data_IF_504388368394
#
_entry.id   IF_504388368394
#
_cell.length_a   1.000
_cell.length_b   1.000
_cell.length_c   1.000
_cell.angle_alpha   90.00
_cell.angle_beta   90.00
_cell.angle_gamma   90.00
#
_symmetry.space_group_name_H-M   'P 1'
#
loop_
_entity.id
_entity.type
_entity.pdbx_description
1 polymer ?
#
# COMPACT_ATOMS: atom_id res chain seq x y z
N UNK A 1 -3.73 -1.85 -2.00
CA UNK A 1 -4.56 -1.84 -3.70
C UNK A 1 -3.22 -2.28 -5.14
N UNK A 2 -2.96 -3.08 -5.83
CA UNK A 2 -1.99 -3.63 -7.14
C UNK A 2 -1.69 -2.24 -7.57
N UNK A 3 -0.56 -2.41 -7.82
CA UNK A 3 0.19 -1.06 -8.53
C UNK A 3 -0.97 -0.87 -9.94
N UNK A 4 -1.20 -2.30 -10.87
CA UNK A 4 -2.38 -2.12 -12.03
C UNK A 4 -3.39 -1.23 -12.12
N UNK A 5 -4.06 -1.51 -10.49
CA UNK A 5 -5.41 -1.01 -10.15
C UNK A 5 -5.11 0.48 -9.79
N UNK A 6 -3.90 1.10 -9.39
CA UNK A 6 -3.80 2.27 -8.94
C UNK A 6 -3.33 3.27 -10.15
N UNK A 7 -2.30 2.70 -10.74
CA UNK A 7 -2.05 3.23 -12.13
C UNK A 7 -3.47 3.61 -12.87
N UNK A 8 -4.83 2.52 -12.76
CA UNK A 8 -5.81 2.36 -14.07
C UNK A 8 -6.54 3.77 -13.30
N UNK A 9 -6.64 3.18 -12.17
CA UNK A 9 -7.31 4.67 -11.12
C UNK A 9 -7.07 6.62 -11.33
N UNK A 10 -5.36 6.55 -11.60
CA UNK A 10 -5.09 7.57 -11.80
C UNK A 10 -5.12 7.82 -13.01
N UNK A 11 -5.47 6.93 -14.19
CA UNK A 11 -5.31 7.32 -15.69
C UNK A 11 -7.06 7.71 -15.74
N UNK A 12 -7.91 7.96 -15.08
CA UNK A 12 -9.44 8.44 -14.91
C UNK A 12 -9.27 9.97 -15.19
N UNK A 13 -8.67 10.54 -14.47
CA UNK A 13 -8.36 12.00 -13.82
C UNK A 13 -7.11 12.35 -14.29
N UNK A 14 -6.12 12.35 -15.40
CA UNK A 14 -4.69 12.76 -15.59
C UNK A 14 -4.42 14.30 -15.74
N UNK A 15 -5.60 15.16 -15.56
CA UNK A 15 -5.32 16.49 -15.04
C UNK A 15 -5.22 17.10 -13.69
N UNK A 16 -6.01 15.98 -12.75
CA UNK A 16 -6.25 16.47 -11.44
C UNK A 16 -5.04 16.67 -10.73
N UNK A 17 -4.85 17.40 -9.90
CA UNK A 17 -3.76 17.72 -9.02
C UNK A 17 -4.21 16.31 -8.15
N UNK A 18 -2.14 15.44 -7.80
CA UNK A 18 -2.43 14.22 -6.89
C UNK A 18 -2.44 14.47 -5.76
N UNK A 19 -2.82 14.28 -4.38
CA UNK A 19 -2.79 14.74 -3.09
C UNK A 19 -2.39 13.39 -2.35
N UNK A 20 -1.37 12.84 -1.52
CA UNK A 20 -1.76 11.67 -0.61
C UNK A 20 -2.22 11.84 0.71
N UNK A 21 -2.77 11.30 1.41
CA UNK A 21 -3.39 11.69 2.60
C UNK A 21 -3.53 10.56 3.35
N UNK A 22 -3.08 11.13 4.86
CA UNK A 22 -2.90 9.84 5.91
C UNK A 22 -4.53 9.68 6.69
N UNK A 23 -4.91 8.64 7.38
CA UNK A 23 -5.77 8.46 8.26
C UNK A 23 -6.48 9.86 9.32
N UNK A 24 -5.56 10.62 9.17
CA UNK A 24 -5.59 11.95 10.26
C UNK A 24 -6.33 13.11 9.39
N UNK A 25 -6.52 12.74 7.81
CA UNK A 25 -6.84 13.56 6.78
C UNK A 25 -5.37 14.41 7.22
N UNK A 26 -4.23 14.51 7.22
CA UNK A 26 -2.93 15.38 6.79
C UNK A 26 -2.34 14.57 5.60
N UNK A 27 -1.58 15.77 5.43
CA UNK A 27 -1.41 15.21 3.28
C UNK A 27 0.08 15.88 3.44
N UNK A 28 0.59 14.80 2.57
CA UNK A 28 2.14 15.08 1.94
C UNK A 28 2.22 16.33 1.46
N UNK A 29 2.93 17.74 2.13
CA UNK A 29 3.33 18.41 1.41
C UNK A 29 3.30 18.90 0.22
N UNK A 30 2.79 19.55 -0.72
CA UNK A 30 2.58 20.37 -1.92
C UNK A 30 4.06 20.54 -2.19
N UNK A 31 4.67 20.49 -3.73
CA UNK A 31 5.92 20.60 -4.21
C UNK A 31 6.65 19.39 -3.73
N UNK A 32 6.12 18.32 -3.50
CA UNK A 32 6.67 17.10 -3.30
C UNK A 32 7.06 16.63 -4.93
N UNK A 33 8.12 15.66 -4.96
CA UNK A 33 8.82 15.17 -6.14
C UNK A 33 8.65 13.46 -5.74
N UNK A 34 8.48 13.04 -6.82
CA UNK A 34 8.36 10.90 -6.77
C UNK A 34 10.04 11.41 -7.17
N UNK A 35 11.07 11.03 -6.59
CA UNK A 35 12.48 10.94 -6.35
C UNK A 35 12.88 9.19 -7.06
N UNK A 36 12.26 8.63 -6.77
CA UNK A 36 12.41 6.79 -6.53
C UNK A 36 11.23 6.15 -7.08
N UNK A 37 11.44 5.10 -7.97
CA UNK A 37 10.62 3.57 -8.24
C UNK A 37 11.28 2.12 -7.63
N UNK A 38 11.25 1.47 -7.21
CA UNK A 38 11.34 0.65 -6.55
C UNK A 38 10.51 -0.64 -6.93
N UNK A 39 11.54 -1.27 -7.93
CA UNK A 39 11.61 -2.84 -7.94
C UNK A 39 11.45 -3.66 -6.96
N UNK A 40 10.80 -4.34 -5.82
CA UNK A 40 11.21 -4.84 -4.85
C UNK A 40 11.16 -6.28 -4.52
N UNK A 41 12.03 -7.35 -4.74
CA UNK A 41 11.52 -8.73 -4.28
C UNK A 41 12.08 -8.70 -3.14
N UNK A 42 11.13 -9.03 -1.56
CA UNK A 42 11.23 -9.85 -0.48
C UNK A 42 11.29 -11.56 -0.16
N UNK A 43 12.47 -11.80 0.43
CA UNK A 43 12.73 -12.97 1.33
C UNK A 43 13.06 -13.26 2.64
N UNK A 44 11.77 -13.85 3.02
CA UNK A 44 11.76 -13.99 4.75
C UNK A 44 11.58 -15.02 5.13
N UNK A 45 12.09 -15.18 6.72
CA UNK A 45 11.44 -16.35 7.45
C UNK A 45 10.78 -15.75 8.36
N UNK A 46 9.46 -16.21 8.79
CA UNK A 46 9.13 -15.56 9.91
C UNK A 46 9.42 -16.70 10.78
N UNK A 47 8.94 -16.19 12.39
CA UNK A 47 9.35 -16.72 13.67
C UNK A 47 9.02 -18.61 14.04
N UNK A 48 8.10 -18.75 12.97
CA UNK A 48 7.38 -20.41 12.72
C UNK A 48 9.04 -21.10 11.86
N UNK A 49 9.48 -20.55 11.16
CA UNK A 49 10.58 -21.17 10.31
C UNK A 49 10.07 -21.16 8.75
N UNK A 50 8.73 -20.73 8.35
CA UNK A 50 8.74 -20.65 7.36
C UNK A 50 9.13 -19.78 6.30
N UNK A 51 9.44 -19.82 5.28
CA UNK A 51 10.28 -19.19 4.03
C UNK A 51 8.70 -18.28 3.41
N UNK A 52 8.92 -16.91 3.20
CA UNK A 52 8.02 -15.94 2.46
C UNK A 52 8.37 -15.42 1.03
N UNK A 53 7.43 -15.26 0.04
CA UNK A 53 8.47 -14.54 -0.90
C UNK A 53 7.47 -14.20 -1.59
N UNK A 54 7.51 -12.84 -2.07
CA UNK A 54 6.29 -12.05 -2.44
C UNK A 54 7.29 -10.25 -3.34
N UNK A 55 6.93 -9.52 -3.94
CA UNK A 55 7.14 -8.45 -4.33
C UNK A 55 6.47 -7.24 -4.17
N UNK A 56 6.92 -6.36 -4.47
CA UNK A 56 6.18 -4.46 -4.07
C UNK A 56 6.75 -3.30 -5.69
N UNK A 57 6.16 -2.51 -5.23
CA UNK A 57 6.53 -1.77 -5.82
C UNK A 57 6.41 -0.24 -5.14
N UNK A 58 7.46 0.50 -4.99
CA UNK A 58 7.45 1.27 -3.88
C UNK A 58 7.84 2.68 -4.42
N UNK A 59 6.78 3.71 -4.74
CA UNK A 59 6.98 5.13 -4.97
C UNK A 59 7.90 5.65 -3.81
N UNK A 60 8.86 6.63 -3.96
CA UNK A 60 9.27 7.11 -2.50
C UNK A 60 8.82 9.04 -3.48
N UNK A 61 8.39 9.39 -2.40
CA UNK A 61 8.04 10.44 -1.99
C UNK A 61 9.17 11.31 -1.44
N UNK A 62 9.72 12.96 -1.74
CA UNK A 62 10.57 13.83 -1.40
C UNK A 62 9.81 15.29 -1.27
N UNK A 63 9.80 15.94 -0.27
CA UNK A 63 9.47 17.65 -0.49
C UNK A 63 11.06 18.41 -0.22
N UNK A 64 11.00 19.33 -1.07
CA UNK A 64 12.25 20.05 -0.89
C UNK A 64 12.23 21.33 0.10
N UNK A 65 13.36 21.67 0.54
CA UNK A 65 12.91 23.10 1.52
C UNK A 65 12.40 24.52 0.94
N UNK A 66 12.58 24.12 -0.33
CA UNK A 66 11.83 25.32 -1.23
C UNK A 66 10.88 24.95 -2.04
N UNK A 67 9.63 24.42 -1.41
CA UNK A 67 8.42 23.32 -2.36
C UNK A 67 7.92 24.53 -3.37
N UNK A 68 7.45 23.80 -4.13
CA UNK A 68 6.82 24.35 -5.15
C UNK A 68 5.22 24.50 -5.24
N UNK A 69 4.74 25.71 -5.13
CA UNK A 69 3.40 26.16 -4.99
C UNK A 69 2.21 24.96 -5.07
N UNK A 70 2.32 24.34 -5.73
CA UNK A 70 1.33 23.22 -6.54
C UNK A 70 1.37 22.02 -6.27
N UNK A 71 0.28 21.02 -6.27
CA UNK A 71 0.62 19.40 -6.17
C UNK A 71 0.86 19.04 -7.33
N UNK A 72 1.74 17.91 -7.59
CA UNK A 72 2.17 17.44 -9.06
C UNK A 72 0.78 16.37 -9.38
N UNK A 73 0.81 16.91 -10.78
CA UNK A 73 -0.67 16.37 -11.35
C UNK A 73 -0.84 14.82 -11.74
N UNK A 74 -1.29 14.19 -11.78
CA UNK A 74 -1.48 12.84 -11.73
C UNK A 74 -1.03 12.28 -13.40
N UNK A 75 -1.10 13.16 -14.53
CA UNK A 75 -0.70 13.11 -15.44
C UNK A 75 1.22 13.20 -15.40
N UNK A 76 1.44 14.16 -14.61
CA UNK A 76 3.51 14.09 -14.39
C UNK A 76 3.88 12.77 -13.77
N UNK A 77 2.81 12.52 -12.78
CA UNK A 77 2.88 11.32 -11.72
C UNK A 77 2.98 9.92 -13.06
N UNK A 78 1.84 9.73 -13.61
CA UNK A 78 1.79 9.03 -14.55
C UNK A 78 2.94 8.80 -15.68
N UNK A 79 3.62 10.17 -16.00
CA UNK A 79 4.77 10.15 -17.02
C UNK A 79 6.08 9.85 -16.41
N UNK A 80 6.25 9.71 -15.42
CA UNK A 80 7.30 9.56 -14.36
C UNK A 80 7.45 8.12 -14.11
N UNK A 81 6.37 7.62 -14.36
CA UNK A 81 6.03 5.94 -13.91
C UNK A 81 6.24 5.08 -15.13
N UNK A 82 5.92 5.80 -15.98
CA UNK A 82 5.97 5.07 -17.69
C UNK A 82 7.12 5.38 -18.05
N UNK A 83 7.57 6.12 -17.54
CA UNK A 83 9.72 6.35 -18.11
C UNK A 83 10.15 5.46 -17.67
N UNK A 84 9.61 5.10 -16.29
CA UNK A 84 10.46 3.89 -14.88
C UNK A 84 10.45 2.76 -15.84
N UNK A 85 8.83 2.16 -15.61
CA UNK A 85 8.70 1.17 -16.20
C UNK A 85 9.12 0.82 -16.98
N UNK A 86 9.58 1.66 -18.40
CA UNK A 86 10.32 1.07 -19.51
C UNK A 86 11.78 0.85 -19.31
N UNK A 87 12.37 0.89 -18.20
CA UNK A 87 13.86 0.92 -17.69
C UNK A 87 14.00 -0.48 -16.86
N UNK A 88 13.17 -0.71 -15.97
CA UNK A 88 13.54 -1.80 -15.19
C UNK A 88 11.79 -2.28 -15.53
N UNK A 89 11.50 -3.77 -14.70
CA UNK A 89 10.62 -4.17 -15.00
C UNK A 89 9.58 -4.15 -13.54
N UNK A 90 8.54 -3.61 -13.90
CA UNK A 90 7.67 -3.66 -12.86
C UNK A 90 6.18 -4.50 -12.70
N UNK A 91 6.30 -5.44 -11.67
CA UNK A 91 5.00 -6.61 -11.77
C UNK A 91 3.62 -5.70 -11.27
N UNK A 92 2.71 -5.11 -12.46
CA UNK A 92 1.67 -4.61 -12.13
C UNK A 92 0.82 -4.99 -11.21
N UNK A 93 1.06 -6.88 -10.72
CA UNK A 93 0.03 -7.75 -10.23
C UNK A 93 0.35 -7.47 -8.70
N UNK A 94 1.65 -6.57 -8.06
CA UNK A 94 2.20 -6.36 -7.04
C UNK A 94 1.27 -5.05 -5.82
N UNK A 95 1.86 -5.08 -4.69
CA UNK A 95 1.34 -4.03 -3.95
C UNK A 95 2.14 -3.41 -4.48
N UNK A 96 1.50 -1.88 -4.31
CA UNK A 96 2.26 -0.71 -4.67
C UNK A 96 2.00 0.17 -3.03
N UNK A 97 3.20 0.68 -2.75
CA UNK A 97 3.79 1.32 -1.30
C UNK A 97 4.07 2.51 -1.57
N UNK A 98 3.97 3.12 -0.73
CA UNK A 98 4.13 5.10 -0.94
C UNK A 98 5.10 5.39 0.36
N UNK A 99 6.66 5.93 0.06
CA UNK A 99 7.42 5.61 1.02
C UNK A 99 7.77 7.45 1.12
N UNK A 100 7.22 7.67 2.30
CA UNK A 100 7.93 9.56 2.48
C UNK A 100 7.79 9.13 4.15
N UNK A 101 8.14 10.50 4.29
CA UNK A 101 8.36 11.03 5.74
C UNK A 101 8.53 12.50 6.34
N UNK A 102 8.14 12.92 7.09
CA UNK A 102 8.16 14.40 8.17
C UNK A 102 7.77 14.61 9.43
N UNK A 103 7.10 15.71 9.55
CA UNK A 103 6.94 15.84 10.51
C UNK A 103 5.18 15.23 11.11
N UNK A 104 4.69 15.48 9.55
CA UNK A 104 3.34 15.05 9.51
C UNK A 104 3.20 13.65 9.19
N UNK A 105 3.83 12.60 8.85
CA UNK A 105 4.30 11.38 8.62
C UNK A 105 5.82 10.74 9.00
N UNK A 106 5.63 9.97 10.07
CA UNK A 106 6.38 9.04 10.95
C UNK A 106 7.13 8.09 9.63
N UNK A 107 8.39 8.44 9.52
CA UNK A 107 9.31 8.44 7.99
C UNK A 107 9.05 6.55 7.71
N UNK A 108 7.99 6.17 6.66
CA UNK A 108 8.03 4.67 6.60
C UNK A 108 7.51 4.44 5.28
N UNK A 109 6.87 3.58 4.79
CA UNK A 109 6.73 2.93 3.75
C UNK A 109 5.40 2.69 3.89
N UNK A 110 4.30 3.42 3.70
CA UNK A 110 2.33 3.02 3.82
C UNK A 110 1.75 2.29 2.54
N UNK A 111 0.81 1.29 2.34
CA UNK A 111 0.24 1.14 1.88
C UNK A 111 -0.84 2.38 1.62
N UNK A 112 -1.29 1.77 0.37
CA UNK A 112 -2.37 2.70 -0.46
C UNK A 112 -3.87 1.71 -0.35
N UNK A 113 -4.49 2.68 0.68
CA UNK A 113 -5.68 1.70 1.27
C UNK A 113 -6.84 2.26 0.00
N UNK A 114 -6.89 3.52 -0.60
CA UNK A 114 -7.72 3.83 -1.76
C UNK A 114 -7.76 5.09 -2.41
N UNK A 115 -8.51 5.24 -3.51
CA UNK A 115 -8.11 6.28 -4.70
C UNK A 115 -9.30 6.88 -4.33
N UNK A 116 -9.64 8.10 -4.42
CA UNK A 116 -11.11 9.03 -4.82
C UNK A 116 -10.55 10.06 -5.45
N UNK A 117 -11.65 10.40 -6.35
CA UNK A 117 -11.48 11.44 -7.55
C UNK A 117 -12.62 12.39 -7.23
N UNK A 118 -12.14 13.64 -6.85
CA UNK A 118 -13.24 15.10 -6.25
C UNK A 118 -12.57 16.37 -7.06
N UNK A 119 -13.47 16.67 -7.72
CA UNK A 119 -13.01 18.03 -8.66
C UNK A 119 -12.02 18.19 -8.74
N UNK A 120 -11.65 18.24 -9.44
CA UNK A 120 -9.64 18.34 -10.02
C UNK A 120 -8.95 17.48 -9.16
N UNK A 121 -9.19 16.96 -7.75
CA UNK A 121 -8.35 16.08 -7.10
C UNK A 121 -8.46 14.52 -7.18
N UNK A 122 -7.26 14.04 -7.11
CA UNK A 122 -7.00 12.59 -7.03
C UNK A 122 -6.57 12.48 -6.19
N UNK A 123 -7.63 11.90 -4.50
CA UNK A 123 -6.65 11.84 -2.98
C UNK A 123 -6.38 10.51 -3.34
N UNK A 124 -5.46 9.96 -2.56
CA UNK A 124 -4.65 8.52 -2.55
C UNK A 124 -4.88 8.55 -1.01
N UNK A 125 -5.48 7.48 -0.21
CA UNK A 125 -5.47 7.42 1.48
C UNK A 125 -4.17 6.29 1.53
N UNK A 126 -3.44 6.81 2.22
CA UNK A 126 -2.19 5.85 3.09
C UNK A 126 -2.40 5.33 4.27
N UNK A 127 -2.01 4.43 3.97
CA UNK A 127 -1.87 3.72 5.96
C UNK A 127 -0.40 3.17 6.56
N UNK A 128 -0.54 3.23 7.59
CA UNK A 128 0.86 2.56 7.97
C UNK A 128 0.56 0.46 7.78
N UNK A 129 1.38 0.41 7.40
CA UNK A 129 1.54 -1.31 7.32
C UNK A 129 1.47 -1.94 8.73
N UNK A 130 0.81 -2.82 8.72
CA UNK A 130 0.25 -3.57 10.35
C UNK A 130 1.48 -4.69 10.24
N UNK A 131 1.89 -4.58 11.35
CA UNK A 131 2.85 -5.83 11.73
C UNK A 131 1.69 -6.67 12.69
N UNK A 132 2.47 -7.64 11.94
CA UNK A 132 2.10 -9.02 11.94
C UNK A 132 2.71 -10.41 12.74
N UNK A 133 2.69 -11.28 13.66
CA UNK A 133 2.72 -12.50 13.53
C UNK A 133 2.54 -13.88 12.29
N UNK A 134 3.41 -14.18 10.96
CA UNK A 134 2.46 -14.54 10.22
C UNK A 134 1.84 -15.46 10.45
N UNK A 135 3.36 -16.66 11.49
CA UNK A 135 2.86 -17.98 12.09
C UNK A 135 1.50 -17.90 13.29
N UNK A 136 1.43 -16.82 13.94
CA UNK A 136 0.36 -16.55 14.47
C UNK A 136 -0.84 -17.04 13.74
N UNK A 137 -0.58 -15.92 12.84
CA UNK A 137 -1.72 -16.05 12.11
C UNK A 137 -2.22 -16.95 11.59
N UNK A 138 -1.52 -17.82 10.80
CA UNK A 138 -1.82 -19.27 10.27
C UNK A 138 -2.58 -20.08 10.92
N UNK A 139 -2.06 -19.98 12.21
CA UNK A 139 -2.69 -20.91 13.41
C UNK A 139 -4.06 -20.60 13.64
N UNK A 140 -4.37 -19.23 14.05
CA UNK A 140 -5.71 -18.48 14.36
C UNK A 140 -6.60 -18.80 12.91
N UNK A 141 -6.51 -18.57 11.59
CA UNK A 141 -6.67 -19.04 10.41
C UNK A 141 -7.25 -20.62 9.93
N UNK A 142 -6.57 -21.63 10.62
CA UNK A 142 -6.66 -22.60 10.95
C UNK A 142 -8.18 -22.70 12.33
N UNK A 143 -7.97 -22.94 13.25
CA UNK A 143 -8.90 -22.48 14.18
C UNK A 143 -10.11 -21.91 13.76
N UNK A 144 -10.33 -20.81 13.22
CA UNK A 144 -11.33 -20.07 12.23
C UNK A 144 -11.81 -21.42 11.15
N UNK A 145 -11.50 -22.79 10.65
CA UNK A 145 -11.83 -23.53 10.15
C UNK A 145 -12.22 -24.48 10.33
N UNK A 146 -12.16 -24.72 11.53
CA UNK A 146 -12.45 -26.32 12.51
C UNK A 146 -14.35 -26.07 12.70
N UNK A 147 -14.73 -27.16 12.03
CA UNK A 147 -16.15 -27.00 12.72
C UNK A 147 -16.79 -27.94 13.87
N UNK A 148 -15.10 -28.36 14.83
CA UNK A 148 -15.56 -29.49 15.85
C UNK A 148 -16.01 -28.82 16.78
N UNK A 149 -16.62 -27.88 16.89
CA UNK A 149 -16.83 -27.44 18.80
C UNK A 149 -18.75 -27.46 17.57
N UNK A 150 -19.25 -27.55 17.56
CA UNK A 150 -20.59 -26.99 16.57
C UNK A 150 -21.09 -28.79 16.73
N UNK A 151 -21.18 -29.94 17.62
CA UNK A 151 -21.87 -31.12 17.92
C UNK A 151 -21.64 -31.41 19.53
N UNK A 152 -21.48 -30.69 20.26
CA UNK A 152 -21.51 -31.42 21.88
C UNK A 152 -23.07 -31.46 22.51
N UNK A 153 -23.73 -32.33 21.94
CA UNK A 153 -25.33 -32.43 21.99
C UNK A 153 -24.93 -34.14 21.97
N UNK A 154 -23.99 -34.75 22.66
CA UNK A 154 -24.40 -36.49 22.24
C UNK A 154 -24.61 -36.39 24.53
N UNK A 155 -26.16 -36.92 24.76
CA UNK A 155 -26.73 -37.03 25.86
C UNK A 155 -25.93 -38.98 26.45
N UNK A 156 -24.82 -38.03 27.33
CA UNK A 156 -24.34 -39.10 28.10
C UNK A 156 -25.04 -40.20 28.99
N UNK A 157 -25.21 -40.92 29.20
CA UNK A 157 -26.19 -42.38 29.88
C UNK A 157 -27.86 -41.93 30.01
N UNK A 158 -28.31 -43.09 29.84
CA UNK A 158 -29.43 -43.47 31.14
C UNK A 158 -29.43 -45.39 30.51
N UNK A 159 -29.36 -45.77 31.13
CA UNK A 159 -29.88 -47.63 31.50
C UNK A 159 -29.06 -48.40 30.45
#
# INVERSE_FOLDING_TARGET
>A
MKTGEFISELCRAPSNQLIFVNLYGRTVHRGYHLTELKAVSLHTVDCGGQTNQWQETIAQLWVPSDPDRDYMTVGKFLKIFNKVSGMIPLNLDTEIRIEYGDDNFFPSTYRVQGVAQEQGVTRVSLVPSETTCKARDRRIALLKTDPCCANATAPCCST
#
